data_IF_658541676430
#
_entry.id   IF_658541676430
#
_cell.length_a   1.000
_cell.length_b   1.000
_cell.length_c   1.000
_cell.angle_alpha   90.00
_cell.angle_beta   90.00
_cell.angle_gamma   90.00
#
_symmetry.space_group_name_H-M   'P 1'
#
loop_
_entity.id
_entity.type
_entity.pdbx_description
1 polymer ?
#
# COMPACT_ATOMS: atom_id res chain seq x y z
N UNK A 1 -3.14 -39.74 -16.19
CA UNK A 1 -3.86 -38.22 -16.42
C UNK A 1 -3.29 -37.22 -15.39
N UNK A 2 -2.47 -36.51 -15.12
CA UNK A 2 -2.28 -35.54 -13.84
C UNK A 2 -3.06 -34.25 -14.40
N UNK A 3 -4.14 -34.34 -13.61
CA UNK A 3 -5.03 -33.29 -13.28
C UNK A 3 -3.94 -31.87 -13.58
N UNK A 4 -4.00 -30.91 -14.39
CA UNK A 4 -3.44 -29.70 -14.49
C UNK A 4 -4.13 -28.59 -13.71
N UNK A 5 -3.34 -28.17 -12.54
CA UNK A 5 -3.80 -27.39 -11.46
C UNK A 5 -3.80 -25.49 -12.66
N UNK A 6 -5.11 -25.10 -12.42
CA UNK A 6 -4.85 -24.01 -12.57
C UNK A 6 -4.06 -22.91 -12.50
N UNK A 7 -3.08 -22.69 -13.81
CA UNK A 7 -1.82 -21.56 -13.52
C UNK A 7 -2.04 -20.42 -13.00
N UNK A 8 -2.10 -19.87 -12.42
CA UNK A 8 -2.47 -18.30 -11.33
C UNK A 8 -2.36 -17.41 -12.66
N UNK A 9 -3.24 -16.93 -13.00
CA UNK A 9 -3.13 -16.18 -14.20
C UNK A 9 -2.58 -15.01 -14.08
N UNK A 10 -1.45 -14.29 -14.60
CA UNK A 10 -0.65 -12.92 -14.31
C UNK A 10 -1.69 -11.97 -14.26
N UNK A 11 -1.63 -11.20 -13.10
CA UNK A 11 -2.31 -9.88 -13.05
C UNK A 11 -1.43 -8.83 -13.89
N UNK A 12 -2.00 -8.28 -14.92
CA UNK A 12 -1.27 -6.62 -15.12
C UNK A 12 -1.24 -5.50 -13.95
N UNK A 13 0.14 -5.70 -14.34
CA UNK A 13 0.92 -4.55 -13.68
C UNK A 13 1.44 -3.08 -14.13
N UNK A 14 0.47 -1.83 -13.82
CA UNK A 14 0.98 -0.24 -14.35
C UNK A 14 2.10 0.10 -13.15
N UNK A 15 2.90 1.29 -13.97
CA UNK A 15 4.08 1.80 -13.56
C UNK A 15 3.85 3.15 -14.10
N UNK A 16 4.02 4.06 -13.21
CA UNK A 16 4.91 5.53 -13.59
C UNK A 16 5.98 5.73 -12.64
N UNK A 17 7.25 6.17 -13.68
CA UNK A 17 7.93 7.01 -13.30
C UNK A 17 7.98 8.48 -13.08
N UNK A 18 8.69 9.02 -11.87
CA UNK A 18 8.49 10.29 -11.94
C UNK A 18 9.42 11.00 -11.02
N UNK A 19 10.46 11.73 -10.96
CA UNK A 19 11.10 12.49 -9.83
C UNK A 19 12.95 11.10 -9.74
N UNK A 20 13.06 10.36 -10.67
CA UNK A 20 13.51 9.38 -10.10
C UNK A 20 12.98 8.63 -9.35
N UNK A 21 11.78 8.41 -8.63
CA UNK A 21 10.78 7.18 -7.91
C UNK A 21 10.02 6.42 -9.39
N UNK A 22 9.33 5.47 -8.93
CA UNK A 22 9.08 4.34 -9.75
C UNK A 22 7.26 4.17 -8.55
N UNK A 23 6.36 4.58 -9.17
CA UNK A 23 5.06 4.25 -8.59
C UNK A 23 4.49 3.06 -9.66
N UNK A 24 4.14 1.98 -8.92
CA UNK A 24 3.58 0.69 -9.07
C UNK A 24 2.09 0.22 -8.55
N UNK A 25 1.31 -0.18 -9.52
CA UNK A 25 0.15 -0.66 -8.87
C UNK A 25 -0.03 -1.91 -9.61
N UNK A 26 -0.88 -3.00 -9.28
CA UNK A 26 -1.22 -4.28 -9.74
C UNK A 26 -2.81 -4.34 -9.61
N UNK A 27 -3.72 -4.63 -10.76
CA UNK A 27 -5.11 -4.75 -10.72
C UNK A 27 -5.66 -5.92 -11.55
N UNK A 28 -6.80 -6.24 -11.18
CA UNK A 28 -7.17 -7.57 -12.39
C UNK A 28 -7.90 -6.83 -13.69
N UNK A 29 -7.42 -8.02 -14.67
CA UNK A 29 -7.63 -7.55 -16.18
C UNK A 29 -9.01 -6.68 -16.74
N UNK A 30 -9.87 -6.62 -15.94
CA UNK A 30 -11.03 -5.93 -16.30
C UNK A 30 -11.01 -4.55 -15.61
N UNK A 31 -9.92 -4.08 -14.75
CA UNK A 31 -10.04 -2.43 -14.01
C UNK A 31 -9.08 -1.93 -15.17
N UNK A 32 -10.29 -0.44 -15.20
CA UNK A 32 -10.06 0.50 -16.43
C UNK A 32 -8.57 0.80 -16.18
N UNK A 33 -7.95 0.61 -17.23
CA UNK A 33 -6.47 1.29 -16.90
C UNK A 33 -6.16 2.75 -17.09
N UNK A 34 -6.94 3.21 -17.64
CA UNK A 34 -7.25 4.79 -17.01
C UNK A 34 -6.81 5.08 -15.96
N UNK A 35 -7.96 4.62 -15.14
CA UNK A 35 -8.05 5.03 -13.43
C UNK A 35 -6.88 3.91 -12.56
N UNK A 36 -6.13 3.41 -13.06
CA UNK A 36 -5.37 2.94 -12.34
C UNK A 36 -3.85 3.55 -13.04
N UNK A 37 -3.75 4.36 -13.91
CA UNK A 37 -2.53 5.28 -13.67
C UNK A 37 -3.03 7.29 -12.97
N UNK A 38 -4.36 6.98 -13.05
CA UNK A 38 -5.02 8.06 -12.19
C UNK A 38 -4.99 7.73 -10.77
N UNK A 39 -4.44 7.10 -9.84
CA UNK A 39 -4.53 6.38 -8.70
C UNK A 39 -2.81 6.42 -9.08
N UNK A 40 -1.80 6.11 -9.95
CA UNK A 40 -0.94 6.20 -9.76
C UNK A 40 0.13 8.12 -9.72
N UNK A 41 -0.78 8.82 -10.35
CA UNK A 41 -0.61 10.18 -10.62
C UNK A 41 -0.65 10.80 -9.69
N UNK A 42 -1.79 10.41 -8.72
CA UNK A 42 -2.42 10.82 -7.21
C UNK A 42 -1.30 10.89 -6.76
N UNK A 43 -0.51 9.67 -6.18
CA UNK A 43 0.75 9.42 -5.48
C UNK A 43 1.71 9.93 -5.89
N UNK A 44 2.19 9.91 -7.03
CA UNK A 44 2.81 10.87 -7.55
C UNK A 44 3.18 12.12 -6.66
N UNK A 45 2.25 12.64 -7.10
CA UNK A 45 1.73 13.94 -7.13
C UNK A 45 2.04 14.38 -5.53
N UNK A 46 1.32 14.08 -4.70
CA UNK A 46 1.68 13.53 -3.23
C UNK A 46 2.61 13.16 -2.84
N UNK A 47 3.25 12.77 -3.50
CA UNK A 47 4.98 11.65 -2.67
C UNK A 47 5.61 13.07 -2.93
N UNK A 48 5.52 13.26 -4.03
CA UNK A 48 6.28 14.69 -4.79
C UNK A 48 6.69 15.73 -3.27
N UNK A 49 5.49 16.11 -3.13
CA UNK A 49 4.90 17.45 -2.25
C UNK A 49 5.65 16.98 -0.86
N UNK A 50 4.92 15.69 -0.67
CA UNK A 50 5.52 15.14 0.86
C UNK A 50 7.05 14.93 1.49
N UNK A 51 7.86 14.12 0.01
CA UNK A 51 9.10 13.46 0.15
C UNK A 51 9.87 13.82 -0.77
N UNK A 52 9.59 14.62 -2.20
CA UNK A 52 10.25 15.22 -2.70
C UNK A 52 11.66 15.17 -2.73
N UNK A 53 12.29 15.86 -1.42
CA UNK A 53 13.20 16.46 -1.21
C UNK A 53 14.04 15.67 -0.67
N UNK A 54 13.38 14.68 0.38
CA UNK A 54 13.82 13.83 1.00
C UNK A 54 14.54 12.41 0.26
N UNK A 55 13.76 12.30 -1.20
CA UNK A 55 14.08 10.90 -1.17
C UNK A 55 16.04 10.52 -2.01
N UNK A 56 16.03 11.60 -2.23
CA UNK A 56 17.87 11.31 -2.80
C UNK A 56 19.16 10.83 -1.37
N UNK A 57 17.87 11.22 -0.66
CA UNK A 57 18.90 12.06 0.77
C UNK A 57 19.05 10.41 1.69
N UNK A 58 18.04 9.51 1.13
CA UNK A 58 17.22 8.36 2.27
C UNK A 58 17.84 6.92 1.70
N UNK A 59 18.60 6.23 2.08
CA UNK A 59 19.22 5.23 2.02
C UNK A 59 18.64 3.79 2.49
N UNK A 60 18.03 4.14 3.32
CA UNK A 60 17.21 3.08 4.17
C UNK A 60 15.73 2.23 3.37
N UNK A 61 15.41 1.35 3.49
CA UNK A 61 14.27 0.41 2.79
C UNK A 61 13.29 0.81 3.85
N UNK A 62 11.92 1.30 3.34
CA UNK A 62 10.81 1.95 3.94
C UNK A 62 10.97 2.92 5.10
N UNK A 63 11.81 3.76 4.49
CA UNK A 63 11.96 5.35 5.05
C UNK A 63 10.65 6.35 5.26
N UNK A 64 9.57 5.80 4.22
CA UNK A 64 8.65 6.52 3.69
C UNK A 64 7.36 6.24 4.05
N UNK A 65 7.42 5.28 4.66
CA UNK A 65 6.34 4.62 5.35
C UNK A 65 5.10 4.71 6.13
N UNK A 66 5.50 6.35 6.65
CA UNK A 66 4.63 7.18 7.09
C UNK A 66 3.34 7.86 5.77
N UNK A 67 3.90 7.29 4.32
CA UNK A 67 3.11 7.73 3.03
C UNK A 67 1.56 6.17 2.92
N UNK A 68 2.33 5.25 3.47
CA UNK A 68 1.27 3.59 3.78
C UNK A 68 -0.35 4.38 3.94
N UNK A 69 -0.57 5.44 5.00
CA UNK A 69 -2.11 5.75 5.53
C UNK A 69 -2.50 6.81 3.85
N UNK A 70 -1.90 7.21 3.27
CA UNK A 70 -2.35 7.95 1.72
C UNK A 70 -2.55 7.26 0.65
N UNK A 71 -1.78 6.31 0.53
CA UNK A 71 -1.66 4.69 -0.07
C UNK A 71 -3.07 3.98 0.04
N UNK A 72 -3.20 3.64 1.13
CA UNK A 72 -4.15 3.10 1.78
C UNK A 72 -5.77 3.55 1.48
N UNK A 73 -5.55 5.21 1.81
CA UNK A 73 -7.04 5.62 1.51
C UNK A 73 -7.23 5.72 0.44
N UNK A 74 -6.35 6.25 -0.56
CA UNK A 74 -6.52 6.61 -1.98
C UNK A 74 -6.88 5.19 -3.18
N UNK A 75 -6.19 4.12 -2.55
CA UNK A 75 -6.54 2.44 -2.97
C UNK A 75 -7.61 2.38 -2.69
N UNK A 76 -8.48 3.11 -1.43
CA UNK A 76 -10.28 2.65 -0.92
C UNK A 76 -11.18 3.53 -1.71
N UNK A 77 -10.54 4.54 -2.37
CA UNK A 77 -11.60 5.52 -3.10
C UNK A 77 -11.72 5.06 -4.46
N UNK A 78 -10.31 4.78 -5.17
CA UNK A 78 -9.78 3.81 -6.88
C UNK A 78 -10.42 2.35 -6.65
N UNK A 79 -11.12 1.57 -5.57
CA UNK A 79 -11.74 0.45 -5.77
C UNK A 79 -12.94 0.24 -6.19
N UNK A 80 -13.73 1.76 -5.77
CA UNK A 80 -15.26 1.89 -6.66
C UNK A 80 -14.97 2.95 -7.79
N UNK A 81 -14.78 2.06 -8.91
CA UNK A 81 -14.61 2.76 -10.31
C UNK A 81 -15.40 3.07 -10.53
N UNK A 82 -17.02 3.43 -10.05
CA UNK A 82 -18.21 4.68 -10.24
C UNK A 82 -17.93 5.95 -9.63
N UNK A 83 -17.24 5.57 -8.22
CA UNK A 83 -16.68 7.10 -7.45
C UNK A 83 -15.49 7.39 -8.05
N UNK A 84 -14.54 6.69 -8.70
CA UNK A 84 -13.17 6.74 -8.94
C UNK A 84 -13.35 7.35 -10.16
N UNK A 85 -14.42 7.11 -11.00
CA UNK A 85 -14.54 8.12 -12.83
C UNK A 85 -14.60 9.29 -12.43
N UNK A 86 -15.96 9.31 -11.41
CA UNK A 86 -16.25 11.08 -10.67
C UNK A 86 -15.46 12.04 -10.43
N UNK A 87 -14.45 11.17 -9.43
CA UNK A 87 -13.64 12.45 -8.99
C UNK A 87 -12.29 12.49 -9.26
N UNK A 88 -11.82 11.59 -9.87
CA UNK A 88 -10.80 11.71 -10.60
C UNK A 88 -10.71 12.64 -11.85
N UNK A 89 -11.13 13.01 -12.44
CA UNK A 89 -11.66 13.86 -13.61
C UNK A 89 -11.04 13.53 -14.73
N UNK A 90 -11.36 12.16 -14.97
CA UNK A 90 -10.81 11.16 -16.49
C UNK A 90 -10.89 11.97 -17.95
N UNK A 91 -11.01 13.09 -18.18
CA UNK A 91 -11.09 14.15 -19.29
C UNK A 91 -10.11 14.49 -18.85
N UNK A 92 -9.33 14.69 -17.94
CA UNK A 92 -8.02 15.95 -17.87
C UNK A 92 -6.74 14.78 -18.03
N UNK A 93 -7.21 13.84 -17.42
CA UNK A 93 -6.31 12.83 -17.88
C UNK A 93 -6.24 11.99 -19.59
N UNK A 94 -6.83 12.37 -19.90
CA UNK A 94 -7.16 11.81 -21.54
C UNK A 94 -5.86 12.72 -22.53
N UNK A 95 -5.65 14.26 -21.83
CA UNK A 95 -4.83 15.01 -22.75
C UNK A 95 -3.28 14.52 -22.16
N UNK A 96 -3.21 14.41 -20.65
CA UNK A 96 -1.59 14.25 -20.01
C UNK A 96 -1.05 12.82 -19.88
N UNK A 97 -2.12 11.51 -20.29
CA UNK A 97 -1.95 10.38 -20.51
C UNK A 97 -1.10 9.95 -22.23
N UNK A 98 -1.37 10.93 -23.08
CA UNK A 98 -0.73 10.48 -24.55
C UNK A 98 0.43 10.82 -24.32
N UNK A 99 1.08 11.35 -23.20
CA UNK A 99 2.98 11.50 -23.42
C UNK A 99 3.48 10.16 -22.83
N UNK A 100 3.01 10.29 -21.62
CA UNK A 100 4.51 9.13 -20.68
C UNK A 100 3.85 7.51 -20.60
N UNK A 101 3.16 7.28 -21.28
CA UNK A 101 2.38 5.73 -21.16
C UNK A 101 3.38 4.68 -21.89
N UNK A 102 4.68 4.64 -21.29
CA UNK A 102 5.36 3.16 -22.12
C UNK A 102 4.51 2.48 -21.34
N UNK A 103 3.54 1.87 -21.66
CA UNK A 103 3.08 0.67 -20.72
C UNK A 103 4.31 -0.97 -21.25
N UNK A 104 4.56 -1.60 -20.08
CA UNK A 104 5.26 -2.54 -20.35
C UNK A 104 4.16 -4.07 -20.24
N UNK A 105 3.50 -4.12 -21.32
CA UNK A 105 2.54 -5.19 -20.91
C UNK A 105 3.45 -6.44 -21.82
N UNK A 106 5.04 -6.67 -21.22
CA UNK A 106 5.31 -8.10 -21.37
C UNK A 106 4.95 -9.36 -20.68
N UNK A 107 4.69 -10.39 -21.26
CA UNK A 107 4.60 -11.46 -20.46
C UNK A 107 5.62 -11.49 -19.53
N UNK A 108 5.28 -11.89 -18.11
CA UNK A 108 5.90 -11.95 -17.25
C UNK A 108 6.99 -13.11 -17.56
N UNK A 109 6.58 -14.38 -17.76
CA UNK A 109 7.77 -15.35 -18.75
C UNK A 109 8.77 -14.88 -19.31
N UNK A 110 8.43 -14.05 -20.30
CA UNK A 110 9.77 -13.80 -21.39
C UNK A 110 10.47 -12.79 -20.31
N UNK A 111 10.30 -12.45 -19.84
CA UNK A 111 11.77 -11.81 -18.31
C UNK A 111 12.12 -13.08 -17.41
N UNK A 112 11.85 -14.00 -17.22
CA UNK A 112 12.31 -14.94 -16.59
C UNK A 112 12.89 -15.67 -17.01
N UNK A 113 13.41 -15.70 -18.58
CA UNK A 113 14.42 -16.51 -19.62
C UNK A 113 15.81 -15.93 -19.29
N UNK A 114 16.09 -15.17 -18.99
CA UNK A 114 17.74 -14.37 -18.50
C UNK A 114 17.50 -14.63 -17.08
N UNK A 115 18.06 -16.13 -16.99
CA UNK A 115 18.41 -16.05 -15.99
C UNK A 115 19.82 -15.09 -14.88
N UNK A 116 19.58 -14.67 -14.02
CA UNK A 116 20.45 -14.24 -12.73
C UNK A 116 19.61 -12.90 -11.89
N UNK A 117 18.55 -12.57 -12.65
CA UNK A 117 17.86 -11.60 -11.45
C UNK A 117 16.57 -11.91 -10.81
N UNK A 118 16.50 -12.99 -10.70
CA UNK A 118 14.85 -13.72 -10.24
C UNK A 118 15.30 -13.92 -8.33
N UNK A 119 16.89 -14.51 -8.64
CA UNK A 119 16.40 -15.17 -6.92
C UNK A 119 17.15 -13.31 -5.92
N UNK A 120 17.67 -12.70 -6.56
CA UNK A 120 17.97 -11.36 -6.01
C UNK A 120 16.44 -10.70 -5.77
N UNK A 121 15.50 -10.87 -6.57
CA UNK A 121 14.16 -10.38 -6.34
C UNK A 121 13.37 -11.66 -5.11
N UNK A 122 13.28 -12.55 -5.12
CA UNK A 122 12.57 -13.19 -4.45
C UNK A 122 13.01 -12.96 -2.75
N UNK A 123 14.53 -12.84 -2.16
CA UNK A 123 15.37 -12.64 -1.12
C UNK A 123 14.62 -10.91 -1.00
N UNK A 124 14.68 -10.13 -1.79
CA UNK A 124 14.19 -8.77 -1.80
C UNK A 124 12.71 -8.79 -1.22
N UNK A 125 11.90 -9.44 -2.02
CA UNK A 125 10.81 -9.69 -1.88
C UNK A 125 10.14 -10.23 -0.45
N UNK A 126 10.99 -11.51 -0.37
CA UNK A 126 11.09 -11.61 1.27
C UNK A 126 11.19 -10.69 2.24
N UNK A 127 12.26 -9.93 1.95
CA UNK A 127 12.69 -9.28 2.83
C UNK A 127 11.70 -8.11 3.24
N UNK A 128 10.98 -7.46 1.77
CA UNK A 128 10.38 -6.38 1.90
C UNK A 128 8.73 -6.93 2.46
N UNK A 129 8.17 -8.34 2.33
CA UNK A 129 7.32 -9.07 2.89
C UNK A 129 7.58 -8.99 4.47
N UNK A 130 8.41 -9.26 5.04
CA UNK A 130 8.64 -9.88 6.46
C UNK A 130 8.72 -8.36 6.94
N UNK A 131 8.91 -7.03 6.35
CA UNK A 131 9.16 -5.80 6.80
C UNK A 131 7.56 -5.31 7.18
N UNK A 132 7.00 -5.17 6.09
CA UNK A 132 5.67 -4.62 5.49
C UNK A 132 5.01 -5.60 6.98
N UNK A 133 5.40 -6.97 7.26
CA UNK A 133 4.39 -7.21 8.00
C UNK A 133 4.71 -6.82 9.54
N UNK A 134 6.06 -6.27 9.86
CA UNK A 134 5.97 -5.92 10.92
C UNK A 134 5.96 -4.51 10.89
N UNK A 135 5.63 -3.64 10.01
CA UNK A 135 5.01 -1.94 9.76
C UNK A 135 3.23 -2.19 9.84
N UNK A 136 3.07 -2.75 9.42
CA UNK A 136 1.30 -3.28 9.44
C UNK A 136 0.82 -3.80 11.47
N UNK A 137 1.71 -4.60 11.91
CA UNK A 137 1.75 -5.07 13.27
C UNK A 137 1.96 -3.67 13.98
N UNK A 138 3.25 -2.80 13.55
CA UNK A 138 3.49 -2.11 14.53
C UNK A 138 2.42 -0.45 14.46
N UNK A 139 1.99 -0.66 12.93
CA UNK A 139 0.89 0.64 12.86
C UNK A 139 -0.40 0.40 14.10
N UNK A 140 -1.09 -0.98 13.86
CA UNK A 140 -2.45 -1.63 14.83
C UNK A 140 -1.48 -1.66 16.28
N UNK A 141 -0.84 -1.65 16.68
CA UNK A 141 -0.23 -1.40 18.27
C UNK A 141 -0.23 -0.59 18.68
N UNK A 142 0.05 1.10 18.23
CA UNK A 142 -0.19 2.13 18.18
C UNK A 142 -1.53 2.79 18.43
N UNK A 143 -2.44 2.47 17.89
CA UNK A 143 -4.00 2.13 18.47
C UNK A 143 -4.46 1.97 19.72
N UNK A 144 -3.49 0.67 19.82
CA UNK A 144 -3.94 -0.12 21.59
C UNK A 144 -2.87 0.34 22.40
N UNK A 145 -2.07 1.10 22.09
CA UNK A 145 -1.71 1.93 23.37
C UNK A 145 -2.51 3.03 23.70
N UNK A 146 -2.79 3.59 22.45
CA UNK A 146 -3.62 4.92 22.83
C UNK A 146 -4.82 4.63 23.84
N UNK A 147 -5.48 3.61 22.83
CA UNK A 147 -6.92 2.88 23.62
C UNK A 147 -6.33 2.75 25.16
N UNK A 148 -5.84 2.08 25.70
CA UNK A 148 -5.24 1.27 27.15
C UNK A 148 -4.82 2.75 27.96
N UNK A 149 -4.37 3.75 27.08
CA UNK A 149 -4.01 4.82 28.30
C UNK A 149 -4.99 5.37 29.26
N UNK A 150 -6.31 5.75 27.68
CA UNK A 150 -7.35 6.30 27.73
C UNK A 150 -8.39 5.40 29.24
N UNK A 151 -8.61 4.26 29.05
CA UNK A 151 -9.35 3.57 29.95
C UNK A 151 -8.47 3.06 31.06
N UNK A 152 -7.45 2.99 31.18
CA UNK A 152 -6.76 2.57 32.19
C UNK A 152 -7.19 3.13 33.76
N UNK A 153 -7.47 4.58 33.69
CA UNK A 153 -7.37 5.47 35.15
C UNK A 153 -9.52 4.89 35.34
N UNK A 154 -10.35 4.71 34.64
CA UNK A 154 -11.48 4.47 34.79
C UNK A 154 -11.63 2.88 35.46
N UNK A 155 -10.73 1.72 34.64
CA UNK A 155 -10.45 0.78 35.37
C UNK A 155 -9.46 0.64 36.75
N UNK A 156 -8.99 1.37 36.83
CA UNK A 156 -8.75 1.76 38.20
C UNK A 156 -9.48 1.99 39.36
N UNK A 157 -10.78 3.04 39.17
CA UNK A 157 -11.44 3.43 39.80
C UNK A 157 -12.62 2.64 40.00
N UNK A 158 -13.09 1.60 38.86
CA UNK A 158 -13.39 0.64 39.19
C UNK A 158 -13.19 -0.65 40.20
N UNK A 159 -11.97 -0.73 40.24
CA UNK A 159 -11.23 -1.82 41.11
C UNK A 159 -11.09 -1.37 42.17
N UNK A 160 -10.95 -0.60 42.32
CA UNK A 160 -11.00 0.50 43.50
C UNK A 160 -12.69 0.74 44.74
N UNK A 161 -13.40 0.60 44.15
CA UNK A 161 -15.09 0.35 44.79
C UNK A 161 -15.00 -0.56 44.78
N UNK A 162 -14.64 -1.78 43.88
CA UNK A 162 -14.76 -3.02 44.43
C UNK A 162 -15.06 -3.75 45.67
N UNK A 163 -12.54 -2.72 45.79
CA UNK A 163 -12.16 -3.44 46.97
C UNK A 163 -12.69 -2.75 48.08
N UNK A 164 -13.73 -1.70 48.04
CA UNK A 164 -13.96 -1.28 48.85
C UNK A 164 -15.11 -2.22 49.64
N UNK A 165 -16.31 -2.34 48.22
CA UNK A 165 -17.00 -2.90 48.50
C UNK A 165 -17.04 -4.50 49.31
N UNK A 166 -15.95 -5.14 48.37
CA UNK A 166 -15.68 -6.27 49.10
C UNK A 166 -15.20 -6.10 50.71
N UNK A 167 -14.42 -5.21 51.52
CA UNK A 167 -14.22 -4.77 52.33
C UNK A 167 -15.03 -4.09 53.23
N UNK A 168 -16.45 -3.43 53.17
CA UNK A 168 -17.38 -3.14 53.72
C UNK A 168 -18.44 -4.06 54.06
N UNK A 169 -18.86 -5.38 52.91
CA UNK A 169 -19.51 -6.45 53.01
C UNK A 169 -19.10 -7.36 53.64
N UNK A 170 -18.11 -7.73 53.25
CA UNK A 170 -17.19 -9.25 53.91
C UNK A 170 -16.67 -9.01 55.69
#
# INVERSE_FOLDING_TARGET
MPSGFPQPRPLPLSYLIADNVVFLTIADKSYPRKLAFSYLDELSKEFATTYGPRVETVRKPYAFVGFDTFMSKTARLYRDTRTAAASSGLDKLNDELQDVTRIMTKNMEELLWRGDSLDRMSDLSTSLRSESEKYRKAARNINFNAMLRQYAPLGAIGLLILILLYWRFG
#
